data_IF_569043637912
#
_entry.id   IF_569043637912
#
_cell.length_a   1.000
_cell.length_b   1.000
_cell.length_c   1.000
_cell.angle_alpha   90.00
_cell.angle_beta   90.00
_cell.angle_gamma   90.00
#
_symmetry.space_group_name_H-M   'P 1'
#
loop_
_entity.id
_entity.type
_entity.pdbx_description
1 polymer ?
#
# COMPACT_ATOMS: atom_id res chain seq x y z
N UNK A 1 47.21 38.92 -2.74
CA UNK A 1 45.91 38.27 -3.60
C UNK A 1 44.77 37.31 -2.68
N UNK A 2 43.27 37.85 -3.00
CA UNK A 2 41.90 37.23 -2.12
C UNK A 2 41.66 36.25 -3.19
N UNK A 3 41.54 34.94 -2.99
CA UNK A 3 40.91 33.93 -3.11
C UNK A 3 39.52 33.78 -2.28
N UNK A 4 38.69 33.84 -3.72
CA UNK A 4 37.30 33.69 -3.40
C UNK A 4 37.01 32.19 -3.44
N UNK A 5 35.88 31.75 -2.73
CA UNK A 5 35.21 30.94 -2.22
C UNK A 5 35.39 29.74 -1.58
N UNK A 6 34.89 29.22 -0.32
CA UNK A 6 34.63 28.62 -0.24
C UNK A 6 33.67 28.77 1.20
N UNK A 7 32.45 29.10 1.09
CA UNK A 7 31.47 29.11 2.58
C UNK A 7 31.26 27.61 2.77
N UNK A 8 31.66 26.49 3.13
CA UNK A 8 30.77 25.70 3.26
C UNK A 8 30.52 25.70 5.39
N UNK A 9 29.51 25.58 5.64
CA UNK A 9 28.90 25.54 7.07
C UNK A 9 29.67 25.02 7.71
N UNK A 10 29.48 24.07 8.78
CA UNK A 10 30.28 23.35 9.73
C UNK A 10 29.18 22.15 9.62
N UNK A 11 27.93 22.41 9.09
CA UNK A 11 27.09 21.19 9.03
C UNK A 11 26.96 20.46 7.66
N UNK A 12 27.34 21.45 6.54
CA UNK A 12 27.68 20.60 5.30
C UNK A 12 29.51 20.15 5.16
N UNK A 13 30.60 20.69 5.62
CA UNK A 13 31.43 19.92 5.58
C UNK A 13 31.46 18.66 6.97
N UNK A 14 30.83 18.47 7.89
CA UNK A 14 30.50 17.57 8.46
C UNK A 14 29.84 16.25 7.17
N UNK A 15 29.05 16.86 6.95
CA UNK A 15 28.28 15.88 6.18
C UNK A 15 29.01 15.37 5.00
N UNK A 16 29.76 16.49 4.23
CA UNK A 16 30.88 15.72 3.23
C UNK A 16 32.00 14.86 3.40
N UNK A 17 32.08 15.16 4.99
CA UNK A 17 33.46 14.22 5.62
C UNK A 17 33.00 12.98 5.60
N UNK A 18 31.50 12.39 6.38
CA UNK A 18 31.04 11.40 6.49
C UNK A 18 30.77 10.94 5.22
N UNK A 19 30.37 11.69 3.71
CA UNK A 19 29.72 11.12 2.68
C UNK A 19 31.07 10.45 2.07
N UNK A 20 32.30 11.43 2.01
CA UNK A 20 34.11 10.55 1.99
C UNK A 20 34.21 9.53 2.85
N UNK A 21 33.59 8.75 4.30
CA UNK A 21 34.19 7.91 4.39
C UNK A 21 33.71 6.76 3.51
N UNK A 22 32.42 6.76 2.66
CA UNK A 22 32.20 5.57 2.26
C UNK A 22 32.94 5.49 0.69
N UNK A 23 33.11 4.40 0.15
CA UNK A 23 33.65 4.62 -1.18
C UNK A 23 32.60 5.19 -2.11
N UNK A 24 32.96 6.00 -2.75
CA UNK A 24 32.80 6.51 -3.86
C UNK A 24 32.84 6.37 -5.20
N UNK A 25 33.05 4.91 -5.25
CA UNK A 25 32.81 4.34 -6.36
C UNK A 25 31.20 4.03 -7.19
N UNK A 26 30.56 4.82 -7.44
CA UNK A 26 29.19 4.64 -7.83
C UNK A 26 29.45 4.11 -9.60
N UNK A 27 29.30 3.39 -9.88
CA UNK A 27 28.60 2.61 -10.96
C UNK A 27 27.56 2.44 -11.49
N UNK A 28 27.00 3.44 -12.71
CA UNK A 28 25.99 2.67 -13.33
C UNK A 28 25.55 1.35 -13.69
N UNK A 29 23.97 0.57 -13.24
CA UNK A 29 23.89 -0.55 -13.68
C UNK A 29 22.75 -0.11 -14.69
N UNK A 30 22.41 -0.80 -16.00
CA UNK A 30 21.25 -0.24 -17.04
C UNK A 30 20.10 -0.85 -16.52
N UNK A 31 19.15 -0.23 -16.68
CA UNK A 31 18.06 -1.04 -15.53
C UNK A 31 17.25 -2.44 -16.19
N UNK A 32 17.83 -3.26 -17.68
CA UNK A 32 17.79 -4.24 -17.99
C UNK A 32 18.83 -5.21 -16.76
N UNK A 33 19.94 -4.76 -16.51
CA UNK A 33 21.06 -5.21 -16.08
C UNK A 33 20.82 -5.44 -14.03
N UNK A 34 20.13 -4.62 -13.89
CA UNK A 34 19.12 -4.32 -12.64
C UNK A 34 18.39 -5.21 -12.04
N UNK A 35 18.58 -6.56 -12.25
CA UNK A 35 17.38 -7.35 -11.86
C UNK A 35 17.30 -7.36 -10.61
N UNK A 36 18.02 -6.87 -9.56
CA UNK A 36 18.04 -6.77 -8.34
C UNK A 36 16.69 -5.47 -7.94
N UNK A 37 16.87 -4.47 -8.37
CA UNK A 37 16.09 -3.26 -8.25
C UNK A 37 14.42 -3.34 -8.89
N UNK A 38 15.08 -4.19 -10.43
CA UNK A 38 13.63 -4.47 -10.64
C UNK A 38 12.93 -5.42 -10.37
N UNK A 39 13.71 -6.81 -9.73
CA UNK A 39 12.69 -7.54 -8.83
C UNK A 39 11.98 -6.56 -7.29
N UNK A 40 12.85 -6.03 -7.23
CA UNK A 40 12.62 -5.40 -5.60
C UNK A 40 11.20 -4.35 -6.13
N UNK A 41 11.64 -3.40 -7.39
CA UNK A 41 10.14 -2.64 -7.37
C UNK A 41 9.18 -3.45 -7.88
N UNK A 42 8.92 -4.26 -8.36
CA UNK A 42 7.73 -5.34 -8.80
C UNK A 42 7.30 -6.05 -7.50
N UNK A 43 8.04 -6.14 -6.32
CA UNK A 43 7.44 -7.01 -5.20
C UNK A 43 6.38 -5.80 -4.55
N UNK A 44 6.10 -4.31 -5.08
CA UNK A 44 5.42 -3.55 -4.38
C UNK A 44 4.36 -4.22 -5.09
N UNK A 45 4.32 -4.80 -6.54
CA UNK A 45 3.44 -4.93 -7.34
C UNK A 45 2.41 -6.43 -6.65
N UNK A 46 3.41 -7.09 -6.45
CA UNK A 46 3.06 -8.84 -6.01
C UNK A 46 2.76 -8.73 -4.51
N UNK A 47 3.11 -7.88 -3.56
CA UNK A 47 2.44 -7.21 -2.27
C UNK A 47 1.31 -6.59 -2.12
N UNK A 48 0.41 -6.48 -3.13
CA UNK A 48 -0.34 -5.33 -3.08
C UNK A 48 -1.75 -5.92 -2.11
N UNK A 49 -1.66 -7.44 -1.37
CA UNK A 49 -2.43 -7.58 -0.38
C UNK A 49 -1.38 -8.36 0.47
N UNK A 50 -0.15 -8.32 0.72
CA UNK A 50 0.30 -8.96 1.49
C UNK A 50 0.10 -8.97 3.18
N UNK A 51 -0.25 -10.14 3.71
CA UNK A 51 -0.35 -10.51 5.05
C UNK A 51 -2.09 -9.92 5.19
N UNK A 52 -3.32 -10.31 4.68
CA UNK A 52 -4.31 -9.74 4.73
C UNK A 52 -5.07 -11.33 4.08
N UNK A 53 -5.38 -12.17 4.96
CA UNK A 53 -6.47 -13.47 4.50
C UNK A 53 -7.76 -12.81 4.11
N UNK A 54 -7.55 -13.20 2.38
CA UNK A 54 -8.47 -12.58 1.15
C UNK A 54 -9.45 -14.12 1.44
N UNK A 55 -8.77 -15.47 2.04
CA UNK A 55 -10.32 -16.47 1.76
C UNK A 55 -10.76 -15.91 3.15
N UNK A 56 -10.28 -15.45 4.46
CA UNK A 56 -11.21 -15.22 5.13
C UNK A 56 -12.25 -13.77 5.40
N UNK A 57 -11.29 -13.00 4.59
CA UNK A 57 -12.18 -11.86 3.59
C UNK A 57 -13.55 -12.68 2.73
N UNK A 58 -13.49 -13.31 2.26
CA UNK A 58 -14.02 -14.12 1.49
C UNK A 58 -15.36 -14.87 2.06
N UNK A 59 -14.99 -15.72 3.01
CA UNK A 59 -16.30 -15.84 3.92
C UNK A 59 -17.09 -14.63 4.91
N UNK A 60 -16.16 -13.95 5.56
CA UNK A 60 -17.30 -12.74 5.95
C UNK A 60 -17.99 -11.85 4.91
N UNK A 61 -17.92 -12.13 3.91
CA UNK A 61 -18.70 -11.96 2.61
C UNK A 61 -19.94 -12.77 2.02
N UNK A 62 -19.60 -13.87 2.47
CA UNK A 62 -20.13 -14.96 1.94
C UNK A 62 -21.21 -15.12 3.37
N UNK A 63 -20.77 -14.88 4.32
CA UNK A 63 -22.34 -15.02 5.50
C UNK A 63 -22.81 -14.33 5.91
N UNK A 64 -22.84 -13.23 5.05
CA UNK A 64 -23.75 -12.12 5.46
C UNK A 64 -24.76 -11.39 4.36
N UNK A 65 -26.26 -11.79 4.38
CA UNK A 65 -27.12 -11.75 3.27
C UNK A 65 -27.33 -10.05 3.47
N UNK A 66 -27.34 -9.58 4.70
CA UNK A 66 -27.74 -8.06 4.41
C UNK A 66 -26.87 -6.76 3.67
N UNK A 67 -25.37 -7.53 3.67
CA UNK A 67 -24.07 -7.01 3.03
C UNK A 67 -24.42 -6.85 1.47
N UNK A 68 -24.98 -7.81 0.79
CA UNK A 68 -25.41 -8.07 -0.46
C UNK A 68 -26.64 -7.09 -0.70
N UNK A 69 -27.37 -7.14 0.26
CA UNK A 69 -28.44 -6.52 0.03
C UNK A 69 -27.94 -4.56 -0.33
N UNK A 70 -27.13 -4.02 0.86
CA UNK A 70 -26.36 -3.20 0.99
C UNK A 70 -25.74 -2.57 -0.38
N UNK A 71 -24.80 -3.65 -0.55
CA UNK A 71 -23.94 -3.72 -2.17
C UNK A 71 -24.89 -3.02 -3.47
N UNK A 72 -26.26 -3.68 -3.69
CA UNK A 72 -27.27 -3.51 -4.83
C UNK A 72 -27.67 -2.46 -4.43
N UNK A 73 -28.14 -2.08 -3.19
CA UNK A 73 -28.30 -0.18 -3.65
C UNK A 73 -27.29 0.84 -3.64
N UNK A 74 -26.14 0.05 -3.80
CA UNK A 74 -25.20 0.98 -4.29
C UNK A 74 -24.99 1.29 -5.68
N UNK A 75 -23.81 2.34 -6.05
CA UNK A 75 -24.00 2.44 -7.74
C UNK A 75 -22.58 1.62 -7.90
N UNK A 76 -22.06 0.85 -7.49
CA UNK A 76 -20.45 -0.03 -7.31
C UNK A 76 -20.68 -0.63 -8.93
N UNK A 77 -19.80 -0.96 -9.35
CA UNK A 77 -19.54 -2.05 -10.39
C UNK A 77 -18.97 -3.43 -9.54
N UNK A 78 -20.20 -4.46 -9.24
CA UNK A 78 -19.39 -5.25 -8.61
C UNK A 78 -19.63 -6.44 -9.81
N UNK A 79 -17.90 -7.32 -9.24
CA UNK A 79 -17.35 -8.54 -9.95
C UNK A 79 -17.33 -9.08 -8.93
N UNK A 80 -17.47 -10.51 -9.18
CA UNK A 80 -17.32 -11.70 -8.33
C UNK A 80 -16.02 -12.92 -9.29
N UNK A 81 -14.69 -12.46 -8.18
CA UNK A 81 -13.38 -13.07 -8.38
C UNK A 81 -13.01 -14.56 -7.55
N UNK A 82 -12.59 -15.59 -8.55
CA UNK A 82 -12.70 -16.85 -7.59
C UNK A 82 -11.18 -16.72 -7.42
N UNK A 83 -10.55 -16.84 -6.31
CA UNK A 83 -9.14 -17.33 -5.72
C UNK A 83 -9.72 -18.55 -4.66
N UNK A 84 -8.17 -18.67 -5.00
CA UNK A 84 -7.56 -20.13 -4.73
C UNK A 84 -7.92 -21.34 -5.26
N UNK A 85 -7.55 -21.55 -6.37
CA UNK A 85 -8.38 -22.26 -7.71
C UNK A 85 -9.89 -22.12 -7.43
N UNK A 86 -10.35 -21.63 -7.54
CA UNK A 86 -11.81 -21.94 -7.52
C UNK A 86 -12.64 -21.73 -6.38
N UNK A 87 -11.88 -22.21 -5.20
CA UNK A 87 -12.86 -22.29 -4.23
C UNK A 87 -13.56 -21.64 -3.01
N UNK A 88 -13.32 -20.01 -3.50
CA UNK A 88 -14.37 -19.10 -2.35
C UNK A 88 -14.37 -18.05 -3.91
N UNK A 89 -14.93 -17.52 -3.02
CA UNK A 89 -15.71 -16.40 -4.55
C UNK A 89 -15.43 -14.79 -3.22
N UNK A 90 -15.01 -14.53 -3.83
CA UNK A 90 -14.31 -12.68 -3.51
C UNK A 90 -14.99 -11.54 -4.15
N UNK A 91 -16.14 -10.76 -3.81
CA UNK A 91 -16.66 -9.56 -4.71
C UNK A 91 -15.61 -8.82 -4.31
N UNK A 92 -15.00 -7.96 -5.02
CA UNK A 92 -15.10 -6.11 -5.81
C UNK A 92 -15.65 -5.86 -6.36
N UNK A 93 -15.40 -4.33 -6.08
CA UNK A 93 -15.47 -3.53 -7.17
C UNK A 93 -14.90 -2.87 -7.94
N UNK A 94 -15.00 -2.76 -9.60
CA UNK A 94 -14.54 -2.44 -10.52
C UNK A 94 -14.67 -0.99 -11.21
N UNK A 95 -15.32 -0.22 -10.34
CA UNK A 95 -15.87 0.63 -10.87
C UNK A 95 -14.54 1.82 -11.40
N UNK A 96 -13.51 2.06 -10.24
CA UNK A 96 -12.77 3.03 -10.39
C UNK A 96 -11.16 2.54 -11.68
N UNK A 97 -12.18 1.60 -12.51
CA UNK A 97 -10.55 0.99 -13.46
C UNK A 97 -9.43 0.11 -12.79
N UNK A 98 -9.56 -0.12 -11.52
CA UNK A 98 -8.61 -1.05 -10.49
C UNK A 98 -9.48 -1.79 -9.98
N UNK A 99 -9.11 -3.57 -9.84
CA UNK A 99 -10.22 -4.03 -9.08
C UNK A 99 -9.65 -4.34 -7.59
N UNK A 100 -11.28 -4.11 -6.98
CA UNK A 100 -10.33 -3.84 -5.01
C UNK A 100 -11.47 -4.59 -4.40
N UNK A 101 -10.85 -5.45 -3.91
CA UNK A 101 -11.98 -6.40 -2.88
C UNK A 101 -12.49 -5.32 -1.92
N UNK A 102 -13.99 -5.56 -1.86
CA UNK A 102 -15.00 -5.17 -0.80
C UNK A 102 -14.87 -5.48 0.76
N UNK A 103 -14.34 -4.66 1.62
CA UNK A 103 -14.44 -5.22 2.94
C UNK A 103 -14.84 -4.22 3.78
N UNK A 104 -15.60 -5.68 4.19
CA UNK A 104 -16.86 -5.79 5.38
C UNK A 104 -16.16 -5.12 6.51
N UNK A 105 -17.39 -4.39 7.51
CA UNK A 105 -17.19 -3.40 8.77
C UNK A 105 -16.32 -4.30 9.46
N UNK A 106 -16.67 -5.15 10.12
CA UNK A 106 -15.96 -6.51 11.16
C UNK A 106 -14.44 -6.13 10.65
N UNK A 107 -13.78 -6.23 9.18
CA UNK A 107 -12.60 -6.90 8.61
C UNK A 107 -12.15 -5.41 8.75
N UNK A 108 -12.85 -4.09 8.60
CA UNK A 108 -12.20 -3.12 8.24
C UNK A 108 -10.78 -2.71 9.01
N UNK A 109 -11.58 -2.65 10.37
CA UNK A 109 -9.96 -3.43 11.45
C UNK A 109 -8.94 -4.08 11.23
N UNK A 110 -8.86 -5.01 10.54
CA UNK A 110 -8.11 -6.27 10.62
C UNK A 110 -6.96 -5.38 9.14
N UNK A 111 -8.00 -4.87 8.47
CA UNK A 111 -7.26 -4.60 7.36
C UNK A 111 -6.50 -3.48 7.73
N UNK A 112 -6.81 -2.41 8.32
CA UNK A 112 -6.22 -1.48 8.72
C UNK A 112 -4.70 -1.56 10.25
N UNK A 113 -5.50 -2.45 10.53
CA UNK A 113 -4.38 -2.29 12.13
C UNK A 113 -3.07 -3.47 11.08
N UNK A 114 -3.39 -4.61 9.96
CA UNK A 114 -2.30 -5.31 9.52
C UNK A 114 -1.46 -4.01 8.42
N UNK A 115 -2.10 -3.28 8.09
CA UNK A 115 -1.18 -2.45 6.67
C UNK A 115 -0.69 -1.31 7.29
N UNK A 116 -1.24 -0.77 8.51
CA UNK A 116 -0.57 0.07 9.28
C UNK A 116 0.37 0.00 10.43
N UNK A 117 0.81 -1.36 10.91
CA UNK A 117 1.51 -1.97 11.58
C UNK A 117 2.50 -2.43 11.00
N UNK A 118 2.94 -2.71 9.20
CA UNK A 118 3.62 -2.98 8.45
C UNK A 118 5.11 -2.02 8.58
N UNK A 119 4.57 -0.54 8.90
CA UNK A 119 5.99 0.38 9.01
C UNK A 119 5.42 1.67 10.23
N UNK A 120 4.46 1.93 10.80
CA UNK A 120 3.71 2.85 10.97
C UNK A 120 3.52 4.31 10.01
N UNK A 121 2.93 4.30 9.13
CA UNK A 121 3.23 4.91 7.87
C UNK A 121 1.96 6.22 8.68
N UNK A 122 2.30 7.41 8.79
CA UNK A 122 1.26 8.49 8.89
C UNK A 122 0.07 8.53 8.02
N UNK A 123 -0.74 9.18 8.91
CA UNK A 123 -2.34 9.29 7.63
C UNK A 123 -2.24 9.25 6.34
N UNK A 124 -1.85 9.64 5.49
CA UNK A 124 -1.73 9.57 3.97
C UNK A 124 -0.86 8.83 3.63
N UNK A 125 -0.09 8.18 3.78
CA UNK A 125 0.58 7.20 3.37
C UNK A 125 -0.33 5.88 3.99
N UNK A 126 -0.77 5.70 4.98
CA UNK A 126 -1.71 4.56 4.86
C UNK A 126 -2.99 4.68 5.18
N UNK A 127 -3.71 5.98 3.93
CA UNK A 127 -4.66 6.58 3.13
C UNK A 127 -4.54 5.60 2.04
N UNK A 128 -3.51 6.29 0.89
CA UNK A 128 -3.12 5.70 0.39
C UNK A 128 -2.63 3.98 0.04
N UNK A 129 -2.24 3.95 0.98
CA UNK A 129 -2.00 2.39 0.61
C UNK A 129 -2.96 1.20 0.72
N UNK A 130 -4.17 1.67 1.52
CA UNK A 130 -5.70 0.81 1.72
C UNK A 130 -6.27 1.03 0.32
N UNK A 131 -6.46 2.56 -0.38
CA UNK A 131 -7.24 2.60 -0.94
C UNK A 131 -6.91 2.16 -2.63
N UNK A 132 -5.41 2.19 -2.72
CA UNK A 132 -4.86 1.20 -3.95
C UNK A 132 -5.37 -0.36 -4.06
N UNK A 133 -5.62 -0.83 -2.89
CA UNK A 133 -6.08 -2.11 -2.27
C UNK A 133 -7.12 -2.32 -2.44
N UNK A 134 -8.10 -2.23 -1.47
CA UNK A 134 -9.17 -1.97 -0.99
C UNK A 134 -10.59 -0.84 -1.09
N UNK A 135 -11.77 -1.62 -1.31
CA UNK A 135 -12.90 -0.65 -1.46
C UNK A 135 -13.78 -0.77 0.08
N UNK A 136 -14.45 0.59 0.56
CA UNK A 136 -15.35 0.31 1.17
C UNK A 136 -16.45 1.88 1.72
N UNK A 137 -17.45 1.68 2.04
CA UNK A 137 -18.29 3.55 2.02
C UNK A 137 -17.31 3.97 3.21
N UNK A 138 -16.97 5.46 3.14
CA UNK A 138 -16.47 6.34 3.55
C UNK A 138 -14.76 5.55 4.34
N UNK A 139 -14.46 4.70 3.53
CA UNK A 139 -12.92 4.30 4.03
C UNK A 139 -12.19 5.67 4.63
N UNK A 140 -11.93 6.88 3.52
CA UNK A 140 -11.21 8.04 4.18
C UNK A 140 -11.32 8.50 5.39
N UNK A 141 -12.89 7.77 6.50
CA UNK A 141 -13.09 8.74 7.39
C UNK A 141 -12.49 7.35 8.12
N UNK A 142 -12.70 6.23 8.43
CA UNK A 142 -12.14 5.50 9.12
C UNK A 142 -11.15 5.44 8.82
N UNK A 143 -10.53 5.51 8.15
CA UNK A 143 -8.87 5.05 8.22
C UNK A 143 -8.32 6.43 8.88
N UNK A 144 -8.73 7.84 8.86
CA UNK A 144 -8.45 8.95 9.52
C UNK A 144 -8.61 9.11 11.23
N UNK A 145 -9.99 8.76 11.13
CA UNK A 145 -10.39 8.17 13.18
C UNK A 145 -9.07 7.29 13.57
N UNK A 146 -8.39 5.95 12.30
CA UNK A 146 -7.77 5.08 13.12
C UNK A 146 -6.13 5.41 12.61
N UNK A 147 -5.84 6.04 12.08
CA UNK A 147 -4.19 6.58 11.81
C UNK A 147 -4.34 7.70 12.61
N UNK A 148 -4.77 7.85 13.91
CA UNK A 148 -4.44 9.31 14.64
C UNK A 148 -3.78 8.64 15.81
N UNK A 149 -2.23 8.44 15.14
CA UNK A 149 -1.46 8.33 16.50
C UNK A 149 -0.66 9.72 16.84
#
# INVERSE_FOLDING_TARGET
MKSSSDKCSPRESRHLNYISEFSTDIRHISGANNVVADVLSRIHFLNRIQGINLVELARFQNEDIDFHHELAATTLQLQTKTIRNGRNILICDSSTGTTCPIVRRSYRLIVLDKLHNLSHPGFRATSKLITERFCWQKMNKDIKEWARI
#
